data_IF_507249721210
#
_entry.id   IF_507249721210
#
_cell.length_a   1.000
_cell.length_b   1.000
_cell.length_c   1.000
_cell.angle_alpha   90.00
_cell.angle_beta   90.00
_cell.angle_gamma   90.00
#
_symmetry.space_group_name_H-M   'P 1'
#
loop_
_entity.id
_entity.type
_entity.pdbx_description
1 polymer ?
#
# COMPACT_ATOMS: atom_id res chain seq x y z
N UNK A 1 2.02 -33.00 -3.43
CA UNK A 1 3.32 -34.32 -2.80
C UNK A 1 3.98 -33.50 -2.25
N UNK A 2 4.23 -34.18 -1.29
CA UNK A 2 5.47 -33.89 -0.38
C UNK A 2 6.09 -34.78 0.02
N UNK A 3 8.00 -34.96 -0.06
CA UNK A 3 8.53 -35.84 0.01
C UNK A 3 8.50 -36.33 1.51
N UNK A 4 8.17 -35.48 2.31
CA UNK A 4 8.76 -35.93 3.79
C UNK A 4 7.47 -36.98 3.87
N UNK A 5 7.18 -38.37 4.40
CA UNK A 5 6.15 -38.90 4.52
C UNK A 5 6.11 -38.76 6.42
N UNK A 6 6.68 -38.33 6.72
CA UNK A 6 6.96 -37.68 8.71
C UNK A 6 5.77 -37.23 9.32
N UNK A 7 5.55 -36.11 8.23
CA UNK A 7 4.86 -34.81 8.89
C UNK A 7 3.52 -35.54 8.57
N UNK A 8 2.57 -35.14 9.72
CA UNK A 8 0.84 -34.83 9.91
C UNK A 8 0.48 -33.85 9.06
N UNK A 9 -0.65 -34.67 8.19
CA UNK A 9 -1.50 -33.89 7.52
C UNK A 9 -1.84 -32.20 7.63
N UNK A 10 -1.78 -32.11 8.93
CA UNK A 10 -1.90 -30.84 9.85
C UNK A 10 -0.48 -29.87 9.22
N UNK A 11 0.70 -30.40 9.89
CA UNK A 11 1.63 -29.89 9.39
C UNK A 11 1.60 -29.35 7.93
N UNK A 12 1.76 -30.60 7.14
CA UNK A 12 1.53 -29.97 5.63
C UNK A 12 0.30 -29.36 4.94
N UNK A 13 -0.68 -29.08 5.95
CA UNK A 13 -1.40 -27.69 5.36
C UNK A 13 -0.97 -26.34 6.15
N UNK A 14 -0.77 -26.70 7.18
CA UNK A 14 0.32 -24.86 7.84
C UNK A 14 1.26 -25.25 6.39
N UNK A 15 2.31 -25.49 6.40
CA UNK A 15 3.15 -25.00 5.37
C UNK A 15 2.80 -24.74 3.89
N UNK A 16 2.00 -25.50 3.10
CA UNK A 16 1.08 -24.58 2.24
C UNK A 16 0.31 -23.68 2.23
N UNK A 17 -0.36 -23.30 3.58
CA UNK A 17 -0.97 -21.97 3.98
C UNK A 17 0.14 -20.97 3.67
N UNK A 18 1.29 -20.93 4.73
CA UNK A 18 2.24 -20.20 4.47
C UNK A 18 3.00 -19.78 2.84
N UNK A 19 2.83 -20.86 2.34
CA UNK A 19 3.46 -20.61 1.00
C UNK A 19 2.50 -19.72 -0.01
N UNK A 20 1.17 -19.70 0.04
CA UNK A 20 -0.02 -19.34 -0.25
C UNK A 20 0.02 -17.51 0.41
N UNK A 21 0.73 -17.31 1.84
CA UNK A 21 0.69 -16.12 2.27
C UNK A 21 1.65 -15.19 1.22
N UNK A 22 2.74 -15.69 1.08
CA UNK A 22 3.82 -15.72 0.58
C UNK A 22 3.89 -14.83 -1.32
N UNK A 23 2.94 -15.87 -1.43
CA UNK A 23 2.28 -15.99 -3.29
C UNK A 23 1.16 -14.62 -3.32
N UNK A 24 0.54 -14.33 -2.31
CA UNK A 24 -0.69 -13.05 -1.84
C UNK A 24 -0.09 -11.93 -1.76
N UNK A 25 1.53 -11.87 -0.78
CA UNK A 25 2.06 -10.70 -1.05
C UNK A 25 2.44 -10.24 -1.85
N UNK A 26 3.39 -10.91 -2.59
CA UNK A 26 4.38 -11.20 -4.02
C UNK A 26 3.76 -10.56 -5.15
N UNK A 27 1.83 -11.10 -5.18
CA UNK A 27 0.95 -10.65 -5.90
C UNK A 27 -0.05 -8.71 -5.71
N UNK A 28 0.36 -8.92 -4.47
CA UNK A 28 -0.12 -6.96 -3.63
C UNK A 28 0.93 -6.09 -4.13
N UNK A 29 2.22 -6.73 -4.19
CA UNK A 29 3.51 -5.65 -4.86
C UNK A 29 3.61 -5.71 -6.13
N UNK A 30 3.63 -6.79 -7.14
CA UNK A 30 2.88 -6.32 -7.97
C UNK A 30 2.03 -5.71 -8.60
N UNK A 31 0.75 -5.60 -7.72
CA UNK A 31 0.00 -5.00 -8.12
C UNK A 31 -0.23 -3.58 -8.21
N UNK A 32 0.84 -3.37 -6.62
CA UNK A 32 0.50 -1.74 -6.46
C UNK A 32 2.23 -1.03 -7.03
N UNK A 33 3.05 -2.13 -6.72
CA UNK A 33 4.33 -1.54 -7.71
C UNK A 33 3.72 -2.04 -8.93
N UNK A 34 3.79 -0.60 -9.90
CA UNK A 34 3.65 -1.00 -11.42
C UNK A 34 5.17 -1.36 -11.64
N UNK A 35 6.13 -1.78 -11.46
CA UNK A 35 6.89 -2.73 -12.09
C UNK A 35 7.05 -2.85 -13.40
N UNK A 36 7.12 -1.97 -14.33
CA UNK A 36 6.91 -1.83 -15.92
C UNK A 36 7.55 -2.30 -16.54
N UNK A 37 9.17 -2.12 -16.30
CA UNK A 37 10.49 -2.83 -16.45
C UNK A 37 11.34 -2.57 -15.70
N UNK A 38 11.97 -3.53 -15.43
CA UNK A 38 13.73 -3.89 -15.20
C UNK A 38 14.82 -2.58 -15.66
N UNK A 39 15.12 -1.14 -14.64
CA UNK A 39 15.93 -0.36 -15.32
C UNK A 39 17.25 -0.86 -15.58
N UNK A 40 17.44 -1.97 -15.52
CA UNK A 40 18.83 -2.73 -15.71
C UNK A 40 18.26 -4.34 -15.56
N UNK A 41 19.06 -5.03 -16.45
CA UNK A 41 18.60 -6.10 -16.79
C UNK A 41 19.77 -7.27 -15.91
N UNK A 42 21.27 -6.53 -15.55
CA UNK A 42 22.02 -6.95 -14.93
C UNK A 42 21.38 -7.54 -13.60
N UNK A 43 21.73 -9.19 -13.04
CA UNK A 43 21.70 -9.39 -11.65
C UNK A 43 21.67 -8.79 -10.67
N UNK A 44 22.45 -7.60 -10.33
CA UNK A 44 23.13 -6.79 -9.15
C UNK A 44 21.31 -5.75 -9.47
N UNK A 45 21.55 -5.29 -10.81
CA UNK A 45 20.17 -4.26 -11.03
C UNK A 45 18.55 -5.06 -10.38
N UNK A 46 18.38 -6.50 -10.62
CA UNK A 46 17.39 -7.24 -10.22
C UNK A 46 17.49 -7.23 -8.77
N UNK A 47 18.57 -7.99 -8.28
CA UNK A 47 18.38 -7.77 -6.62
C UNK A 47 18.02 -6.45 -5.96
N UNK A 48 18.44 -5.20 -6.31
CA UNK A 48 18.33 -3.92 -5.51
C UNK A 48 17.01 -3.80 -6.14
N UNK A 49 16.41 -3.53 -6.97
CA UNK A 49 14.88 -3.98 -7.55
C UNK A 49 14.13 -4.58 -6.21
N UNK A 50 14.37 -5.53 -6.10
CA UNK A 50 13.76 -6.61 -5.05
C UNK A 50 13.91 -5.78 -4.24
N UNK A 51 14.93 -5.15 -3.58
CA UNK A 51 15.11 -5.06 -2.00
C UNK A 51 14.12 -3.70 -1.77
N UNK A 52 15.07 -2.85 -2.77
CA UNK A 52 13.76 -0.97 -2.96
C UNK A 52 12.16 -1.35 -2.72
N UNK A 53 11.73 -2.55 -3.60
CA UNK A 53 10.27 -3.06 -3.68
C UNK A 53 9.66 -3.63 -2.72
N UNK A 54 10.56 -4.39 -1.69
CA UNK A 54 10.61 -4.42 -0.22
C UNK A 54 10.15 -3.73 0.73
N UNK A 55 11.39 -2.99 0.64
CA UNK A 55 11.25 -1.21 1.60
C UNK A 55 10.55 -0.63 1.32
N UNK A 56 9.85 -0.72 0.24
CA UNK A 56 8.97 0.60 -0.10
C UNK A 56 7.57 -0.19 0.39
N UNK A 57 7.63 -1.14 0.39
CA UNK A 57 5.88 -2.12 1.13
C UNK A 57 5.66 -2.14 2.06
N UNK A 58 6.96 -2.14 2.59
CA UNK A 58 7.02 -2.04 4.67
C UNK A 58 6.90 -0.04 4.62
N UNK A 59 7.51 0.58 4.09
CA UNK A 59 7.37 2.00 4.62
C UNK A 59 5.90 2.33 4.06
N UNK A 60 5.04 1.78 3.78
CA UNK A 60 3.69 2.22 2.82
C UNK A 60 2.94 1.38 3.82
N UNK A 61 3.35 0.20 4.37
CA UNK A 61 2.06 -0.52 5.14
C UNK A 61 2.33 0.25 6.90
N UNK A 62 3.87 0.89 6.86
CA UNK A 62 3.69 1.39 7.98
C UNK A 62 3.05 2.64 8.12
N UNK A 63 3.27 3.52 7.00
CA UNK A 63 2.35 5.14 6.95
C UNK A 63 1.12 4.72 7.01
N UNK A 64 0.29 3.55 6.10
CA UNK A 64 -1.13 3.08 6.86
C UNK A 64 -1.64 2.80 8.01
N UNK A 65 -0.63 1.54 8.51
CA UNK A 65 -0.80 1.95 10.20
C UNK A 65 -0.58 3.14 11.21
N UNK A 66 0.00 3.40 10.61
CA UNK A 66 0.29 4.74 11.58
C UNK A 66 -1.12 6.25 11.12
N UNK A 67 -1.84 6.01 9.73
CA UNK A 67 -2.51 6.87 9.98
C UNK A 67 -3.59 6.62 10.42
N UNK A 68 -4.51 8.20 10.79
CA UNK A 68 -6.03 7.38 11.40
C UNK A 68 -6.83 8.05 10.63
N UNK A 69 -6.53 7.74 9.26
CA UNK A 69 -7.50 7.52 8.63
C UNK A 69 -7.41 6.21 7.85
N UNK A 70 -8.73 5.44 7.42
CA UNK A 70 -8.65 4.19 6.97
C UNK A 70 -8.48 3.70 5.73
N UNK A 71 -7.13 4.28 4.98
CA UNK A 71 -6.29 3.90 3.60
C UNK A 71 -6.47 2.73 3.10
N UNK A 72 -6.72 2.56 1.95
CA UNK A 72 -6.65 1.56 0.92
C UNK A 72 -5.52 1.53 0.77
N UNK A 73 -4.74 0.41 0.67
CA UNK A 73 -3.10 0.11 -0.13
C UNK A 73 -2.75 0.68 -1.20
N UNK A 74 -3.92 0.51 -1.80
CA UNK A 74 -3.35 0.89 -3.56
C UNK A 74 -3.84 2.59 -3.58
N UNK A 75 -4.64 2.99 -2.88
CA UNK A 75 -5.32 4.93 -2.80
C UNK A 75 -3.80 5.23 -1.98
N UNK A 76 -3.29 4.77 -1.06
CA UNK A 76 -2.06 5.64 -0.27
C UNK A 76 -1.06 5.56 -1.15
N UNK A 77 -0.39 4.51 -1.83
CA UNK A 77 0.57 4.01 -3.28
C UNK A 77 0.23 5.45 -4.30
N UNK A 78 -1.06 5.39 -4.61
CA UNK A 78 -1.40 6.22 -5.71
C UNK A 78 -0.99 7.70 -5.37
N UNK A 79 -1.28 7.83 -4.54
CA UNK A 79 -1.69 9.31 -3.92
C UNK A 79 -0.03 9.90 -3.09
N UNK A 80 0.55 8.93 -2.85
CA UNK A 80 2.55 9.41 -2.30
C UNK A 80 2.81 9.31 -3.34
N UNK A 81 2.19 8.76 -4.75
CA UNK A 81 3.23 8.93 -6.02
C UNK A 81 3.01 10.49 -6.68
N UNK A 82 1.68 10.58 -6.39
CA UNK A 82 1.53 12.14 -7.09
C UNK A 82 1.83 13.19 -6.49
N UNK A 83 2.07 13.02 -5.09
CA UNK A 83 2.94 14.02 -4.14
C UNK A 83 4.20 13.72 -3.33
N UNK A 84 4.83 12.91 -4.51
CA UNK A 84 6.17 12.57 -3.92
C UNK A 84 7.40 13.71 -4.36
N UNK A 85 7.06 14.71 -5.05
CA UNK A 85 7.91 15.65 -5.18
C UNK A 85 7.12 16.77 -4.88
N UNK A 86 6.09 16.90 -4.13
CA UNK A 86 5.01 17.90 -3.47
C UNK A 86 5.91 18.23 -2.06
N UNK A 87 5.82 19.67 -1.87
CA UNK A 87 5.82 19.82 -0.30
C UNK A 87 5.09 20.09 0.71
N UNK A 88 4.48 18.50 0.65
CA UNK A 88 3.05 18.41 2.26
C UNK A 88 3.84 17.98 3.05
N UNK A 89 3.11 18.46 4.58
CA UNK A 89 3.05 18.00 5.59
C UNK A 89 2.33 16.09 5.68
N UNK A 90 3.92 15.62 5.25
CA UNK A 90 2.74 13.97 4.86
C UNK A 90 2.52 13.92 6.33
N UNK A 91 2.36 13.48 7.54
CA UNK A 91 1.30 13.56 9.14
C UNK A 91 0.05 13.99 8.56
N UNK A 92 0.09 15.27 8.49
CA UNK A 92 -1.17 16.25 8.52
C UNK A 92 -2.08 15.54 7.09
N UNK A 93 -1.54 15.18 5.79
CA UNK A 93 -2.28 14.91 5.06
C UNK A 93 -2.78 13.43 4.93
N UNK A 94 -1.91 12.42 5.30
CA UNK A 94 -2.43 10.99 6.22
C UNK A 94 -3.05 10.88 6.73
N UNK A 95 -3.31 11.91 7.53
CA UNK A 95 -4.68 11.80 8.78
C UNK A 95 -5.88 12.56 8.16
N UNK A 96 -5.96 13.49 7.19
CA UNK A 96 -6.52 13.92 6.80
C UNK A 96 -6.34 14.82 5.59
N UNK A 97 -6.33 13.47 4.30
CA UNK A 97 -6.55 13.76 2.71
C UNK A 97 -7.16 14.73 2.24
N UNK A 98 -8.14 14.40 2.34
CA UNK A 98 -9.90 15.36 2.05
C UNK A 98 -9.91 16.67 2.42
N UNK A 99 -9.79 18.01 2.22
CA UNK A 99 -10.19 19.23 2.96
C UNK A 99 -11.52 18.92 2.31
N UNK A 100 -12.17 18.78 3.64
CA UNK A 100 -13.87 18.74 3.84
C UNK A 100 -14.45 20.21 3.37
N UNK A 101 -15.19 20.29 2.45
CA UNK A 101 -15.68 21.20 2.01
C UNK A 101 -16.23 22.22 3.30
N UNK A 102 -15.66 23.95 3.01
CA UNK A 102 -16.58 24.39 4.62
C UNK A 102 -17.76 24.18 4.24
N UNK A 103 -18.51 23.83 6.12
CA UNK A 103 -19.84 24.07 5.61
C UNK A 103 -20.44 25.45 5.64
N UNK A 104 -20.92 25.30 4.31
CA UNK A 104 -21.45 26.92 4.29
C UNK A 104 -22.60 26.99 4.90
N UNK A 105 -22.31 28.24 5.85
CA UNK A 105 -22.92 28.55 6.85
C UNK A 105 -24.50 28.90 6.45
N UNK A 106 -25.88 28.09 6.33
CA UNK A 106 -26.75 28.16 5.76
C UNK A 106 -27.46 29.52 5.94
N UNK A 107 -26.34 30.58 6.55
CA UNK A 107 -26.73 32.19 6.23
C UNK A 107 -27.14 32.43 4.29
N UNK A 108 -26.31 31.60 3.57
CA UNK A 108 -26.93 32.02 2.36
C UNK A 108 -28.37 31.56 1.77
N UNK A 109 -28.88 30.59 2.68
CA UNK A 109 -30.28 30.06 2.44
C UNK A 109 -31.40 31.23 2.55
N UNK A 110 -30.96 32.00 3.68
CA UNK A 110 -32.06 33.20 4.33
C UNK A 110 -32.18 34.15 3.71
N UNK A 111 -31.05 34.42 2.59
CA UNK A 111 -31.28 34.99 1.68
C UNK A 111 -32.34 35.15 0.56
N UNK A 112 -32.51 33.87 0.23
CA UNK A 112 -33.57 33.95 -0.72
C UNK A 112 -35.09 33.78 -0.11
N UNK A 113 -35.25 33.60 1.31
CA UNK A 113 -36.75 33.75 1.60
C UNK A 113 -37.35 34.80 1.49
N UNK A 114 -37.36 36.01 1.33
CA UNK A 114 -37.95 37.33 1.14
C UNK A 114 -38.86 37.59 0.06
#
# INVERSE_FOLDING_TARGET
MTHNRSWTATTVARIYKERWHIESFFKLIKQNLRIKSFVGTSGNAVQIQIWTALITILLLTFLKTKAKYQWHISNLVNFVRLNLFVKINLWEWLNQPFVRPRKVDAVQLKLFAG
#
